data_IF_012825371216
#
_entry.id   IF_012825371216
#
_cell.length_a   1.000
_cell.length_b   1.000
_cell.length_c   1.000
_cell.angle_alpha   90.00
_cell.angle_beta   90.00
_cell.angle_gamma   90.00
#
_symmetry.space_group_name_H-M   'P 1'
#
loop_
_entity.id
_entity.type
_entity.pdbx_description
1 polymer ?
#
# COMPACT_ATOMS: atom_id res chain seq x y z
N UNK A 1 -11.13 3.30 -6.53
CA UNK A 1 -10.45 3.62 -7.49
C UNK A 1 -10.54 3.27 -8.85
N UNK A 2 -10.07 4.15 -9.77
CA UNK A 2 -9.88 4.44 -10.85
C UNK A 2 -8.76 4.48 -11.99
N UNK A 3 -8.61 3.86 -13.37
CA UNK A 3 -7.85 4.06 -14.06
C UNK A 3 -7.75 4.77 -15.16
N UNK A 4 -7.00 5.86 -14.93
CA UNK A 4 -6.68 7.53 -15.64
C UNK A 4 -5.84 7.05 -17.41
N UNK A 5 -5.96 7.76 -17.76
CA UNK A 5 -4.85 8.19 -18.68
C UNK A 5 -4.69 9.72 -18.83
N UNK A 6 -3.09 9.55 -18.76
CA UNK A 6 -2.74 10.97 -19.29
C UNK A 6 -2.41 10.97 -20.86
N UNK A 7 -3.42 11.69 -21.46
CA UNK A 7 -3.46 12.31 -23.16
C UNK A 7 -2.08 12.14 -23.28
N UNK A 8 -1.63 13.54 -22.76
CA UNK A 8 -0.60 14.11 -23.16
C UNK A 8 0.90 13.42 -23.01
N UNK A 9 0.95 12.51 -21.80
CA UNK A 9 1.53 12.10 -21.45
C UNK A 9 1.87 10.35 -21.45
N UNK A 10 1.17 10.50 -22.19
CA UNK A 10 0.41 8.85 -22.84
C UNK A 10 0.67 7.66 -21.80
N UNK A 11 0.76 8.04 -20.45
CA UNK A 11 1.06 7.71 -19.34
C UNK A 11 -0.58 7.00 -18.87
N UNK A 12 -0.91 5.90 -17.92
CA UNK A 12 -1.40 5.08 -17.08
C UNK A 12 -1.34 5.54 -15.30
N UNK A 13 -2.19 6.11 -14.75
CA UNK A 13 -1.87 6.43 -13.56
C UNK A 13 -3.54 5.99 -13.00
N UNK A 14 -3.42 5.58 -11.90
CA UNK A 14 -4.43 5.14 -10.53
C UNK A 14 -5.01 6.35 -9.85
N UNK A 15 -6.55 6.32 -9.74
CA UNK A 15 -6.96 7.25 -8.59
C UNK A 15 -7.72 6.59 -7.83
N UNK A 16 -6.96 6.74 -6.24
CA UNK A 16 -7.66 6.46 -5.40
C UNK A 16 -8.99 7.73 -5.10
N UNK A 17 -10.01 7.82 -5.08
CA UNK A 17 -11.21 8.82 -5.01
C UNK A 17 -11.66 8.27 -3.42
N UNK A 18 -11.97 9.25 -2.67
CA UNK A 18 -12.96 9.34 -1.79
C UNK A 18 -13.73 10.49 -1.69
N UNK A 19 -15.10 10.14 -1.80
CA UNK A 19 -16.20 11.41 -1.53
C UNK A 19 -17.36 11.62 -0.13
N UNK A 20 -17.58 12.34 -0.31
CA UNK A 20 -17.92 13.02 1.23
C UNK A 20 -19.53 11.96 1.27
N UNK A 21 -20.07 12.08 0.11
CA UNK A 21 -21.36 11.45 -0.15
C UNK A 21 -21.24 9.74 0.47
N UNK A 22 -22.28 9.26 1.39
CA UNK A 22 -22.39 8.42 1.90
C UNK A 22 -21.75 7.83 2.94
N UNK A 23 -20.23 8.60 3.06
CA UNK A 23 -19.32 8.69 4.62
C UNK A 23 -20.06 9.17 5.87
N UNK A 24 -20.05 7.98 6.88
CA UNK A 24 -19.81 8.90 8.27
C UNK A 24 -18.77 8.87 8.60
N UNK A 25 -18.61 10.69 9.19
CA UNK A 25 -16.90 10.92 9.59
C UNK A 25 -15.91 10.88 8.43
N UNK A 26 -16.89 11.63 7.03
CA UNK A 26 -15.25 11.59 5.93
C UNK A 26 -14.40 12.78 6.43
N UNK A 27 -14.44 13.54 7.63
CA UNK A 27 -13.19 13.94 8.11
C UNK A 27 -11.95 13.15 8.57
N UNK A 28 -12.77 12.25 9.03
CA UNK A 28 -11.80 11.18 9.72
C UNK A 28 -10.90 10.43 8.90
N UNK A 29 -11.76 10.07 7.81
CA UNK A 29 -11.23 8.85 6.61
C UNK A 29 -10.50 9.46 5.39
N UNK A 30 -10.53 11.00 5.66
CA UNK A 30 -9.63 12.08 4.53
C UNK A 30 -8.46 12.36 5.59
N UNK A 31 -8.40 12.79 6.76
CA UNK A 31 -7.30 12.89 7.25
C UNK A 31 -6.41 11.35 7.40
N UNK A 32 -7.09 10.49 7.70
CA UNK A 32 -5.89 8.81 7.50
C UNK A 32 -5.64 8.67 6.15
N UNK A 33 -6.22 9.28 4.82
CA UNK A 33 -5.70 9.34 3.72
C UNK A 33 -4.48 10.31 3.31
N UNK A 34 -4.69 11.85 4.21
CA UNK A 34 -3.59 12.42 3.53
C UNK A 34 -2.21 12.04 4.74
N UNK A 35 -2.17 11.27 5.81
CA UNK A 35 -1.71 10.97 6.74
C UNK A 35 -0.43 9.61 5.16
N UNK A 36 -1.00 8.67 5.12
CA UNK A 36 -1.06 7.53 4.22
C UNK A 36 -0.22 8.52 2.89
N UNK A 37 -0.65 9.20 2.53
CA UNK A 37 -0.66 10.18 0.80
C UNK A 37 1.13 10.76 1.50
N UNK A 38 0.96 11.74 2.66
CA UNK A 38 2.32 12.27 3.18
C UNK A 38 3.32 11.72 3.18
N UNK A 39 3.27 10.19 4.23
CA UNK A 39 4.10 9.22 4.74
C UNK A 39 4.61 8.41 2.96
N UNK A 40 3.53 8.35 1.63
CA UNK A 40 4.17 7.50 0.71
C UNK A 40 5.07 8.40 -0.36
N UNK A 41 4.75 10.04 -0.24
CA UNK A 41 5.48 11.33 -1.01
C UNK A 41 6.94 11.37 -0.63
N UNK A 42 7.18 10.55 1.07
CA UNK A 42 8.71 10.84 1.10
C UNK A 42 9.67 9.68 0.87
N UNK A 43 8.76 8.50 -0.27
CA UNK A 43 9.76 7.44 -0.02
C UNK A 43 9.94 6.57 -1.56
N UNK A 44 11.15 6.29 -2.14
CA UNK A 44 11.67 6.21 -2.93
C UNK A 44 12.35 4.53 -2.82
N UNK A 45 11.42 4.06 -3.45
CA UNK A 45 11.85 2.46 -3.73
C UNK A 45 11.02 1.67 -4.95
N UNK A 46 12.06 0.59 -5.77
CA UNK A 46 11.18 0.13 -7.04
C UNK A 46 9.91 -0.22 -7.01
N UNK A 47 10.14 -1.18 -5.60
CA UNK A 47 8.64 -1.79 -5.01
C UNK A 47 7.61 -0.95 -4.03
N UNK A 48 7.60 0.21 -4.42
CA UNK A 48 7.12 0.85 -4.04
C UNK A 48 5.65 1.67 -5.33
N UNK A 49 4.51 2.16 -4.99
CA UNK A 49 4.52 3.14 -6.06
C UNK A 49 4.25 4.52 -5.34
N UNK A 50 4.72 5.48 -6.49
CA UNK A 50 4.84 6.76 -6.30
C UNK A 50 3.84 7.45 -6.14
N UNK A 51 3.36 8.52 -5.42
CA UNK A 51 2.23 9.92 -5.56
C UNK A 51 2.85 10.41 -6.89
N UNK A 52 1.93 10.92 -7.72
CA UNK A 52 1.58 11.85 -8.59
C UNK A 52 1.37 13.57 -8.51
N UNK A 53 0.28 13.39 -7.97
CA UNK A 53 -0.45 14.07 -7.33
C UNK A 53 -1.72 13.94 -6.58
N UNK A 54 -1.97 15.49 -5.78
CA UNK A 54 -2.98 15.45 -4.33
C UNK A 54 -4.05 16.15 -4.81
N UNK A 55 -4.96 15.84 -4.92
CA UNK A 55 -6.33 17.29 -5.79
C UNK A 55 -7.52 16.58 -4.27
N UNK A 56 -7.22 17.83 -3.60
CA UNK A 56 -8.63 18.05 -1.99
C UNK A 56 -9.47 19.21 -2.82
N UNK A 57 -10.88 18.70 -2.40
CA UNK A 57 -12.08 19.86 -2.62
C UNK A 57 -13.13 19.51 -1.50
N UNK A 58 -13.64 20.46 -1.46
CA UNK A 58 -14.64 20.54 -0.30
C UNK A 58 -15.28 19.03 0.39
N UNK A 59 -15.28 18.50 -1.34
CA UNK A 59 -16.47 17.30 -0.92
C UNK A 59 -15.61 16.04 -1.22
N UNK A 60 -14.17 16.00 -1.59
CA UNK A 60 -13.55 15.01 -2.09
C UNK A 60 -12.03 15.28 -2.31
N UNK A 61 -11.52 14.14 -1.97
CA UNK A 61 -10.49 13.57 -1.74
C UNK A 61 -9.59 12.47 -3.23
N UNK A 62 -8.66 12.87 -4.07
CA UNK A 62 -8.05 12.17 -4.85
C UNK A 62 -6.63 11.84 -4.52
N UNK A 63 -6.30 10.96 -4.68
CA UNK A 63 -4.68 10.52 -4.73
C UNK A 63 -4.32 10.10 -6.73
N UNK A 64 -3.47 10.73 -6.95
CA UNK A 64 -3.54 10.70 -8.14
C UNK A 64 -1.54 9.60 -7.93
N UNK A 65 -1.40 8.57 -8.50
CA UNK A 65 -0.42 7.38 -8.28
C UNK A 65 -0.22 6.67 -9.53
N UNK A 66 1.13 6.45 -9.28
CA UNK A 66 1.77 5.31 -10.37
C UNK A 66 0.62 4.27 -10.29
N UNK A 67 0.26 3.87 -11.84
CA UNK A 67 -0.49 2.63 -12.10
C UNK A 67 0.52 1.45 -12.00
N UNK A 68 0.20 0.27 -11.21
CA UNK A 68 0.97 -0.48 -11.29
C UNK A 68 0.30 -1.98 -12.44
N UNK A 69 0.56 -2.24 -13.14
CA UNK A 69 0.36 -3.48 -13.72
C UNK A 69 0.66 -4.80 -13.41
N UNK A 70 -0.33 -5.30 -13.98
CA UNK A 70 0.02 -6.94 -12.85
C UNK A 70 -1.39 -7.30 -12.09
N UNK A 71 -1.12 -8.15 -11.34
CA UNK A 71 -2.41 -9.04 -10.46
C UNK A 71 -1.58 -8.77 -9.09
N UNK A 72 -2.70 -8.97 -8.15
CA UNK A 72 -2.14 -9.55 -6.70
C UNK A 72 -1.76 -10.94 -6.87
N UNK A 73 -1.07 -11.23 -5.60
CA UNK A 73 -0.38 -12.33 -5.59
C UNK A 73 -1.35 -13.70 -5.37
N UNK A 74 -2.38 -12.94 -4.56
CA UNK A 74 -3.68 -13.59 -4.08
C UNK A 74 -4.72 -14.43 -5.48
N UNK A 75 -4.50 -13.50 -6.38
CA UNK A 75 -4.78 -14.00 -7.90
C UNK A 75 -4.03 -15.34 -8.12
N UNK A 76 -2.97 -15.27 -8.61
CA UNK A 76 -1.73 -16.22 -8.98
C UNK A 76 -1.95 -17.32 -7.85
N UNK A 77 -2.30 -17.38 -6.53
CA UNK A 77 -2.54 -18.19 -5.50
C UNK A 77 -3.76 -19.02 -6.21
N UNK A 78 -4.66 -18.44 -6.45
CA UNK A 78 -5.94 -18.38 -6.47
C UNK A 78 -6.20 -19.22 -7.98
N UNK A 79 -5.83 -19.24 -8.53
CA UNK A 79 -5.49 -19.21 -10.29
C UNK A 79 -5.07 -20.61 -10.40
N UNK A 80 -3.25 -20.72 -10.05
CA UNK A 80 -2.19 -21.61 -9.64
C UNK A 80 -1.91 -22.28 -8.71
N UNK A 81 -2.44 -22.20 -7.47
CA UNK A 81 -1.84 -23.03 -6.44
C UNK A 81 -1.06 -22.34 -5.82
N UNK A 82 -0.18 -23.37 -5.68
CA UNK A 82 1.23 -23.67 -4.87
C UNK A 82 2.20 -23.25 -5.95
N UNK A 83 3.16 -22.06 -5.87
CA UNK A 83 3.72 -21.65 -6.57
C UNK A 83 5.67 -22.40 -6.48
N UNK A 84 6.20 -22.27 -7.46
CA UNK A 84 7.28 -22.95 -7.75
C UNK A 84 8.29 -21.91 -6.92
N UNK A 85 9.17 -22.57 -5.98
CA UNK A 85 9.86 -22.49 -5.16
C UNK A 85 11.14 -21.38 -5.42
N UNK A 86 11.96 -21.11 -6.70
CA UNK A 86 12.64 -20.25 -6.88
C UNK A 86 11.84 -19.00 -7.14
N UNK A 87 10.46 -18.87 -7.47
CA UNK A 87 9.54 -17.52 -7.74
C UNK A 87 9.61 -17.29 -6.61
N UNK A 88 8.63 -17.76 -5.04
CA UNK A 88 8.55 -17.62 -3.83
C UNK A 88 9.96 -16.74 -3.38
N UNK A 89 10.74 -17.64 -3.20
CA UNK A 89 12.32 -16.88 -3.05
C UNK A 89 12.24 -15.56 -3.78
N UNK A 90 12.62 -15.31 -4.93
CA UNK A 90 12.88 -13.88 -5.64
C UNK A 90 11.29 -13.40 -5.27
N UNK A 91 10.07 -13.60 -5.04
CA UNK A 91 9.60 -12.55 -4.40
C UNK A 91 9.73 -12.35 -2.76
N UNK A 92 10.14 -13.01 -2.06
CA UNK A 92 10.40 -12.99 -0.42
C UNK A 92 11.50 -12.16 -0.36
N UNK A 93 13.02 -11.60 -1.05
CA UNK A 93 13.68 -11.18 -1.09
C UNK A 93 13.41 -9.72 -1.70
N UNK A 94 12.48 -9.34 -3.02
CA UNK A 94 12.20 -8.29 -2.76
C UNK A 94 11.46 -7.69 -2.03
N UNK A 95 10.53 -8.07 -1.18
CA UNK A 95 9.77 -7.93 0.02
C UNK A 95 10.45 -7.35 0.98
N UNK A 96 11.44 -8.45 1.35
CA UNK A 96 12.72 -8.32 2.23
C UNK A 96 13.40 -6.89 2.64
N UNK A 97 13.70 -6.37 0.91
CA UNK A 97 14.55 -5.49 0.72
C UNK A 97 13.47 -3.91 0.94
N UNK A 98 12.37 -4.02 0.48
CA UNK A 98 11.48 -3.28 0.47
C UNK A 98 10.74 -2.78 1.65
N UNK A 99 10.83 -3.98 2.60
CA UNK A 99 10.51 -3.81 4.29
C UNK A 99 11.64 -2.77 4.93
N UNK A 100 12.57 -3.69 4.63
CA UNK A 100 14.20 -3.22 4.92
C UNK A 100 14.55 -1.41 4.97
N UNK A 101 14.34 -1.24 3.40
CA UNK A 101 13.43 0.13 3.57
C UNK A 101 12.90 0.70 4.12
N UNK A 102 11.64 0.38 3.98
CA UNK A 102 10.85 1.11 5.22
C UNK A 102 11.27 1.36 6.83
N UNK A 103 11.73 0.03 7.03
CA UNK A 103 12.50 -0.07 8.51
C UNK A 103 13.56 0.99 8.49
N UNK A 104 13.89 1.24 7.90
CA UNK A 104 15.16 2.35 7.84
C UNK A 104 14.87 3.46 7.43
N UNK A 105 13.99 4.23 7.45
CA UNK A 105 13.47 5.48 7.49
C UNK A 105 13.21 6.20 9.13
N UNK A 106 13.17 7.12 9.10
CA UNK A 106 13.35 7.93 10.72
C UNK A 106 12.25 9.05 10.45
N UNK A 107 11.16 8.52 11.40
CA UNK A 107 11.06 7.88 12.01
C UNK A 107 10.72 6.05 11.04
N UNK A 108 11.15 5.02 11.86
CA UNK A 108 10.89 3.52 10.85
C UNK A 108 9.64 3.42 10.64
N UNK A 109 9.56 2.74 9.38
CA UNK A 109 7.89 3.09 8.88
C UNK A 109 7.28 1.33 9.20
N UNK A 110 6.21 0.72 9.69
CA UNK A 110 6.05 -0.07 9.80
C UNK A 110 4.86 -0.83 9.25
N UNK A 111 4.88 -1.69 8.08
CA UNK A 111 3.97 -2.00 6.96
C UNK A 111 2.52 -2.38 7.75
N UNK A 112 2.59 -3.64 8.26
CA UNK A 112 1.28 -4.04 9.23
C UNK A 112 0.35 -5.31 8.51
N UNK A 113 0.45 -5.46 7.01
CA UNK A 113 -0.58 -5.83 6.77
C UNK A 113 -0.29 -6.65 5.44
N UNK A 114 1.13 -7.50 5.93
CA UNK A 114 1.79 -8.00 4.76
C UNK A 114 0.82 -9.18 4.67
N UNK A 115 0.21 -9.74 3.21
CA UNK A 115 -0.62 -10.77 2.63
C UNK A 115 -0.51 -10.47 1.38
N UNK A 116 -0.69 -11.75 0.40
CA UNK A 116 -0.88 -11.51 -1.35
C UNK A 116 -1.48 -10.89 -1.92
N UNK A 117 -2.84 -10.64 -1.00
CA UNK A 117 -3.59 -9.41 -1.79
C UNK A 117 -3.04 -7.81 -1.70
N UNK A 118 -1.97 -7.67 -1.10
CA UNK A 118 -1.13 -6.67 -1.06
C UNK A 118 -0.19 -6.41 -1.78
N UNK A 119 0.06 -7.73 -2.27
CA UNK A 119 1.45 -7.48 -3.05
C UNK A 119 1.18 -7.72 -4.49
N UNK A 120 1.14 -6.81 -5.52
CA UNK A 120 1.20 -6.74 -6.65
C UNK A 120 2.30 -7.41 -7.81
N UNK A 121 1.64 -8.41 -7.73
CA UNK A 121 3.63 -9.19 -9.10
C UNK A 121 3.08 -8.58 -10.61
N UNK A 122 4.00 -7.61 -10.53
CA UNK A 122 3.91 -7.09 -12.44
C UNK A 122 4.47 -8.30 -13.51
N UNK A 123 4.41 -8.31 -14.99
CA UNK A 123 4.19 -8.98 -15.83
C UNK A 123 6.40 -9.37 -16.14
N UNK A 124 7.05 -8.05 -15.19
CA UNK A 124 8.37 -8.80 -15.50
C UNK A 124 9.32 -9.67 -14.31
N UNK A 125 7.76 -10.06 -13.76
CA UNK A 125 8.40 -10.42 -12.21
C UNK A 125 8.48 -10.40 -11.15
N UNK A 126 8.78 -8.68 -11.08
CA UNK A 126 8.82 -7.73 -10.02
C UNK A 126 7.61 -7.59 -9.58
N UNK A 127 7.86 -7.62 -7.59
CA UNK A 127 6.66 -7.15 -6.97
C UNK A 127 6.89 -5.90 -6.64
N UNK A 128 5.38 -5.28 -6.21
CA UNK A 128 5.34 -3.86 -5.46
C UNK A 128 4.14 -4.00 -4.21
N UNK A 129 4.70 -3.52 -3.22
CA UNK A 129 3.59 -3.26 -2.07
C UNK A 129 2.49 -2.43 -2.83
N UNK A 130 1.43 -2.59 -2.44
CA UNK A 130 0.17 -1.67 -2.81
C UNK A 130 -0.78 -1.29 -0.93
N UNK A 131 -1.42 -0.74 -0.83
CA UNK A 131 -1.97 -0.26 0.24
C UNK A 131 -1.53 0.13 1.78
N UNK A 132 -1.00 1.17 1.57
CA UNK A 132 -0.77 1.84 3.03
C UNK A 132 -1.18 2.30 4.45
N UNK A 133 -2.32 1.98 3.68
CA UNK A 133 -3.71 2.49 4.82
C UNK A 133 -3.70 1.76 6.58
N UNK A 134 -2.77 1.02 6.77
CA UNK A 134 -2.32 0.52 7.93
C UNK A 134 -1.01 0.53 8.42
N UNK A 135 -0.46 1.39 7.38
CA UNK A 135 1.35 1.58 7.74
C UNK A 135 1.69 2.55 8.65
N UNK A 136 2.20 2.88 9.52
CA UNK A 136 2.37 3.55 10.61
C UNK A 136 4.02 3.97 10.80
N UNK A 137 4.25 5.12 10.97
CA UNK A 137 5.74 5.14 11.92
C UNK A 137 5.64 5.12 13.02
N UNK A 138 6.78 3.98 13.48
CA UNK A 138 7.16 3.46 14.82
C UNK A 138 7.48 5.12 15.58
N UNK A 139 6.66 4.82 16.50
CA UNK A 139 7.10 6.19 18.16
C UNK A 139 7.08 5.26 19.43
N UNK A 140 8.58 5.18 19.81
CA UNK A 140 8.80 4.70 20.87
C UNK A 140 7.82 4.96 21.66
N UNK A 141 7.24 6.36 22.29
CA UNK A 141 6.02 6.96 23.28
C UNK A 141 4.50 6.23 23.01
N UNK A 142 4.62 5.59 21.75
CA UNK A 142 3.07 5.35 21.39
C UNK A 142 2.78 3.57 22.30
N UNK A 143 2.96 3.33 23.42
CA UNK A 143 2.66 2.21 23.78
C UNK A 143 0.77 1.17 23.72
N UNK A 144 0.55 2.60 22.95
CA UNK A 144 -0.85 2.20 23.46
C UNK A 144 -1.56 2.36 22.08
N UNK A 145 -1.27 1.84 20.88
CA UNK A 145 -1.53 1.55 19.50
C UNK A 145 -2.64 0.19 20.05
N UNK A 146 -3.63 0.01 20.69
CA UNK A 146 -4.73 -0.83 21.01
C UNK A 146 -5.59 -1.25 20.12
N UNK A 147 -5.06 -0.06 18.27
CA UNK A 147 -6.05 -0.86 17.22
C UNK A 147 -5.69 -1.80 17.26
N UNK A 148 -6.53 -3.15 17.15
CA UNK A 148 -6.00 -4.28 16.13
C UNK A 148 -6.29 -4.18 15.08
N UNK A 149 -5.11 -4.48 14.34
CA UNK A 149 -4.65 -4.16 13.05
C UNK A 149 -4.12 -5.06 12.35
N UNK A 150 -4.56 -6.02 11.09
CA UNK A 150 -3.90 -7.13 10.50
C UNK A 150 -5.70 -7.73 10.07
N UNK A 151 -4.98 -8.70 9.07
CA UNK A 151 -5.56 -9.98 8.20
C UNK A 151 -5.34 -10.87 9.06
N UNK A 152 -6.71 -11.63 9.64
CA UNK A 152 -6.51 -13.02 10.69
C UNK A 152 -5.80 -13.73 9.15
N UNK A 153 -5.07 -14.64 9.69
CA UNK A 153 -4.64 -15.85 9.27
C UNK A 153 -3.28 -15.42 8.52
N UNK A 154 -2.86 -14.19 8.38
CA UNK A 154 -1.55 -13.47 8.14
C UNK A 154 -0.65 -12.40 9.12
N UNK A 155 -1.64 -11.83 10.11
CA UNK A 155 -1.40 -10.86 10.76
C UNK A 155 -0.65 -11.82 12.00
N UNK A 156 0.19 -11.11 12.96
CA UNK A 156 1.39 -11.48 13.92
C UNK A 156 0.02 -11.37 15.03
N UNK A 157 0.81 -12.47 16.36
CA UNK A 157 -0.15 -12.18 17.59
C UNK A 157 -0.05 -11.18 18.34
N UNK A 158 0.49 -10.21 18.43
CA UNK A 158 1.08 -9.52 19.01
C UNK A 158 0.14 -8.25 17.94
N UNK A 159 -0.11 -8.24 16.84
CA UNK A 159 -1.09 -7.48 16.20
C UNK A 159 -2.77 -7.35 16.82
N UNK A 160 -2.92 -8.31 17.53
CA UNK A 160 -4.41 -8.84 18.29
C UNK A 160 -4.61 -8.54 20.15
N UNK A 161 -3.18 -8.32 20.74
CA UNK A 161 -3.24 -7.87 21.75
C UNK A 161 -2.41 -9.16 22.62
#
# INVERSE_FOLDING_TARGET
>A
MYLAMNEKANKQWAIKEVRKDGIRDFEVVKQGLIVETDMLKKLRHPSLPSIIDVIEDEDTFLIVMDYIEGNPLSSALEEFGAQPQELVISWAKQLCDVLGYLHSQNPPIIYRDMKPANVMLKPDGNVTLIDFGTAREFKEKNLADTTCLGTVGYAAPEQFG
#
